data_IF_628652893725
#
_entry.id   IF_628652893725
#
_cell.length_a   1.000
_cell.length_b   1.000
_cell.length_c   1.000
_cell.angle_alpha   90.00
_cell.angle_beta   90.00
_cell.angle_gamma   90.00
#
_symmetry.space_group_name_H-M   'P 1'
#
loop_
_entity.id
_entity.type
_entity.pdbx_description
1 polymer ?
#
# COMPACT_ATOMS: atom_id res chain seq x y z
N UNK A 1 -1.11 24.27 12.53
CA UNK A 1 -0.79 24.00 11.57
C UNK A 1 0.88 23.96 11.45
N UNK A 2 1.83 24.00 12.40
CA UNK A 2 2.47 23.18 12.58
C UNK A 2 2.91 21.79 12.73
N UNK A 3 2.23 21.10 13.51
CA UNK A 3 2.10 19.44 13.88
C UNK A 3 1.78 19.17 12.25
N UNK A 4 0.65 19.82 11.49
CA UNK A 4 0.69 18.83 10.18
C UNK A 4 1.83 18.81 9.13
N UNK A 5 2.79 20.07 9.23
CA UNK A 5 3.40 19.79 8.19
C UNK A 5 4.80 19.51 8.96
N UNK A 6 4.71 18.91 9.97
CA UNK A 6 5.89 18.01 10.72
C UNK A 6 5.63 16.34 10.15
N UNK A 7 3.78 16.39 10.37
CA UNK A 7 3.73 15.19 9.92
C UNK A 7 3.99 14.75 8.14
N UNK A 8 4.06 15.65 7.60
CA UNK A 8 4.08 15.43 5.98
C UNK A 8 5.65 15.31 5.54
N UNK A 9 6.44 15.60 6.70
CA UNK A 9 8.27 15.84 6.56
C UNK A 9 7.78 14.58 7.03
N UNK A 10 7.87 13.69 8.23
CA UNK A 10 7.55 12.34 8.46
C UNK A 10 6.97 11.65 7.59
N UNK A 11 6.29 11.75 7.05
CA UNK A 11 5.59 10.86 5.83
C UNK A 11 6.71 10.67 4.61
N UNK A 12 6.56 11.96 3.67
CA UNK A 12 8.13 11.72 3.11
C UNK A 12 9.22 11.09 2.76
N UNK A 13 9.71 11.33 4.37
CA UNK A 13 10.75 9.96 4.71
C UNK A 13 10.20 8.81 4.91
N UNK A 14 9.59 8.46 5.19
CA UNK A 14 8.36 7.65 5.20
C UNK A 14 8.82 6.43 4.40
N UNK A 15 8.03 7.19 3.36
CA UNK A 15 7.86 6.20 2.27
C UNK A 15 8.96 6.22 1.16
N UNK A 16 9.92 7.45 1.06
CA UNK A 16 11.55 7.16 0.88
C UNK A 16 12.18 5.90 1.33
N UNK A 17 12.12 5.91 2.46
CA UNK A 17 12.71 4.85 3.48
C UNK A 17 12.48 3.36 3.21
N UNK A 18 10.58 3.01 2.79
CA UNK A 18 10.17 1.88 2.76
C UNK A 18 9.86 1.53 1.21
N UNK A 19 9.68 2.58 0.36
CA UNK A 19 9.49 2.21 -1.23
C UNK A 19 11.05 2.86 -1.92
N UNK A 20 11.54 3.80 -1.50
CA UNK A 20 12.96 4.26 -2.38
C UNK A 20 12.78 5.15 -3.03
N UNK A 21 10.91 5.66 -2.89
CA UNK A 21 10.50 6.70 -4.05
C UNK A 21 10.18 7.99 -3.06
N UNK A 22 11.46 9.17 -3.74
CA UNK A 22 11.27 10.76 -2.82
C UNK A 22 9.67 11.06 -3.22
N UNK A 23 9.10 11.39 -2.50
CA UNK A 23 7.78 12.31 -2.87
C UNK A 23 8.44 13.47 -2.51
N UNK A 24 7.20 14.81 -3.00
CA UNK A 24 7.28 15.91 -2.39
C UNK A 24 5.94 16.39 -2.12
N UNK A 25 5.34 16.11 -0.73
CA UNK A 25 3.81 16.28 -0.88
C UNK A 25 3.60 17.89 -1.06
N UNK A 26 2.59 18.40 -1.60
CA UNK A 26 1.86 19.81 -2.34
C UNK A 26 0.54 19.76 -1.01
N UNK A 27 -0.21 19.29 -0.84
CA UNK A 27 -1.70 18.44 0.42
C UNK A 27 -1.45 17.17 0.74
N UNK A 28 -1.69 16.79 1.59
CA UNK A 28 -3.05 16.17 1.78
C UNK A 28 -4.27 16.12 2.37
N UNK A 29 -4.75 15.16 1.68
CA UNK A 29 -6.48 15.28 1.15
C UNK A 29 -6.78 14.42 2.46
N UNK A 30 -6.58 13.07 2.86
CA UNK A 30 -6.99 12.37 3.78
C UNK A 30 -5.92 11.75 4.95
N UNK A 31 -6.38 11.85 6.05
CA UNK A 31 -5.15 11.41 6.71
C UNK A 31 -5.52 10.66 7.73
N UNK A 32 -4.71 9.50 7.58
CA UNK A 32 -4.77 8.26 8.39
C UNK A 32 -6.20 7.67 8.75
N UNK A 33 -6.55 8.11 7.63
CA UNK A 33 -8.45 7.51 7.64
C UNK A 33 -8.25 5.71 7.95
N UNK A 34 -9.29 5.01 8.77
CA UNK A 34 -9.23 3.62 9.20
C UNK A 34 -10.01 3.08 7.55
N UNK A 35 -9.77 2.34 6.95
CA UNK A 35 -10.18 1.65 5.52
C UNK A 35 -10.26 0.32 6.01
N UNK A 36 -9.58 -0.33 6.81
CA UNK A 36 -10.07 -1.56 7.55
C UNK A 36 -9.83 -1.89 8.99
N UNK A 37 -10.02 -3.15 9.45
CA UNK A 37 -9.65 -3.61 11.11
C UNK A 37 -8.27 -3.20 11.00
N UNK A 38 -7.09 -3.37 10.41
CA UNK A 38 -5.85 -3.44 10.43
C UNK A 38 -5.11 -2.71 9.32
N UNK A 39 -5.82 -1.89 8.45
CA UNK A 39 -4.92 -1.17 7.82
C UNK A 39 -5.72 0.62 7.54
N UNK A 40 -4.93 1.40 7.64
CA UNK A 40 -5.33 3.00 7.66
C UNK A 40 -4.50 3.62 6.23
N UNK A 41 -5.26 4.64 5.89
CA UNK A 41 -5.16 5.35 4.19
C UNK A 41 -4.46 6.47 4.76
N UNK A 42 -3.55 6.97 3.96
CA UNK A 42 -3.71 8.15 3.67
C UNK A 42 -3.31 8.97 2.18
N UNK A 43 -4.66 10.08 1.80
CA UNK A 43 -3.88 10.49 0.30
C UNK A 43 -3.72 11.73 0.14
N UNK A 44 -2.69 12.20 -0.78
CA UNK A 44 -2.08 13.11 -0.70
C UNK A 44 -1.64 12.87 -2.07
N UNK A 45 -1.49 14.69 -2.55
CA UNK A 45 -1.47 15.29 -3.66
C UNK A 45 0.25 15.92 -3.68
N UNK A 46 1.28 15.23 -4.77
CA UNK A 46 2.24 15.63 -4.89
C UNK A 46 2.48 17.33 -5.78
N UNK A 47 3.71 17.47 -5.54
CA UNK A 47 3.99 19.19 -6.00
C UNK A 47 3.99 18.60 -7.56
N UNK A 48 3.90 17.54 -8.02
CA UNK A 48 3.89 17.24 -9.63
C UNK A 48 2.92 16.80 -9.91
N UNK A 49 1.34 17.03 -8.97
CA UNK A 49 0.53 16.68 -9.35
C UNK A 49 -0.02 15.42 -9.15
N UNK A 50 0.87 14.55 -8.93
CA UNK A 50 0.59 13.26 -8.64
C UNK A 50 -0.56 12.75 -7.28
N UNK A 51 -1.64 12.30 -7.77
CA UNK A 51 -2.32 11.65 -6.34
C UNK A 51 -1.83 10.43 -6.33
N UNK A 52 -1.65 10.28 -4.54
CA UNK A 52 -0.49 8.76 -4.11
C UNK A 52 -1.77 8.68 -2.82
N UNK A 53 -1.29 7.12 -2.62
CA UNK A 53 -2.19 6.78 -1.75
C UNK A 53 -1.27 5.89 -1.35
N UNK A 54 -1.37 5.97 0.30
CA UNK A 54 -0.27 5.87 1.20
C UNK A 54 -0.82 4.46 2.01
N UNK A 55 -0.72 3.27 2.26
CA UNK A 55 -1.24 2.44 3.12
C UNK A 55 -0.77 2.06 4.06
N UNK A 56 -0.57 1.73 5.34
CA UNK A 56 0.07 1.31 6.24
C UNK A 56 -1.02 0.42 6.96
N UNK A 57 -0.59 -0.65 7.42
CA UNK A 57 -1.34 -2.09 7.46
C UNK A 57 -0.20 -3.02 9.28
N UNK A 58 -0.98 -3.43 10.08
CA UNK A 58 -0.74 -4.63 10.99
C UNK A 58 -0.49 -6.07 10.66
N UNK A 59 -0.99 -6.14 9.11
CA UNK A 59 -0.96 -7.33 8.97
C UNK A 59 -0.71 -7.61 7.64
N UNK A 60 0.57 -8.65 6.63
CA UNK A 60 0.15 -8.46 5.21
C UNK A 60 -0.96 -8.49 4.59
N UNK A 61 -0.58 -7.44 3.30
CA UNK A 61 -2.25 -7.44 2.68
C UNK A 61 -1.84 -8.07 1.44
N UNK A 62 -2.76 -8.47 0.49
CA UNK A 62 -2.44 -9.31 -0.17
C UNK A 62 -3.37 -8.25 -1.75
N UNK A 63 -2.75 -7.88 -3.03
CA UNK A 63 -3.19 -7.37 -4.18
C UNK A 63 -4.36 -6.56 -3.80
N UNK A 64 -5.11 -8.06 -4.07
CA UNK A 64 -6.97 -7.69 -3.82
C UNK A 64 -7.23 -6.56 -3.03
N UNK A 65 -6.90 -7.15 -1.49
CA UNK A 65 -7.30 -6.34 -0.48
C UNK A 65 -7.05 -4.85 -0.24
N UNK A 66 -5.76 -4.21 -1.47
CA UNK A 66 -5.05 -3.44 -1.83
C UNK A 66 -6.49 -2.81 -2.40
N UNK A 67 -6.75 -3.38 -4.01
CA UNK A 67 -7.32 -2.65 -4.98
C UNK A 67 -9.12 -2.96 -4.23
N UNK A 68 -9.62 -3.76 -3.12
CA UNK A 68 -10.62 -3.55 -2.95
C UNK A 68 -10.68 -1.92 -1.67
N UNK A 69 -9.83 -2.00 -1.43
CA UNK A 69 -9.22 -0.37 -0.59
C UNK A 69 -9.36 0.48 -1.41
N UNK A 70 -8.82 0.29 -2.66
CA UNK A 70 -8.74 1.64 -3.43
C UNK A 70 -9.89 1.93 -4.00
N UNK A 71 -10.94 1.15 -4.29
CA UNK A 71 -11.94 1.20 -4.74
C UNK A 71 -12.94 1.47 -4.17
N UNK A 72 -13.34 0.99 -2.85
CA UNK A 72 -13.74 1.71 -1.97
C UNK A 72 -13.76 2.87 -1.21
N UNK A 73 -12.93 3.65 -1.19
CA UNK A 73 -12.25 4.69 -1.11
C UNK A 73 -12.37 6.15 -2.56
N UNK A 74 -13.21 5.46 -3.59
CA UNK A 74 -13.75 6.11 -4.81
C UNK A 74 -12.33 6.69 -5.58
N UNK A 75 -11.20 5.56 -5.39
CA UNK A 75 -9.96 6.11 -6.23
C UNK A 75 -9.94 5.04 -7.49
N UNK A 76 -8.94 5.46 -8.25
CA UNK A 76 -8.33 4.41 -9.09
C UNK A 76 -7.01 4.06 -9.29
N UNK A 77 -6.39 2.74 -9.36
CA UNK A 77 -5.07 3.16 -8.66
C UNK A 77 -4.51 2.77 -10.62
N UNK A 78 -3.26 3.95 -11.41
CA UNK A 78 -2.97 3.39 -12.15
C UNK A 78 -1.69 2.44 -11.83
N UNK A 79 -1.27 2.33 -10.95
CA UNK A 79 0.03 1.33 -10.24
C UNK A 79 0.08 1.32 -8.96
N UNK A 80 0.45 -0.25 -8.60
CA UNK A 80 1.08 -0.31 -7.08
C UNK A 80 2.79 -0.58 -7.36
N UNK A 81 2.90 -0.02 -5.96
CA UNK A 81 4.27 0.40 -5.49
C UNK A 81 4.46 -1.06 -4.76
N UNK A 82 5.51 -1.65 -5.09
CA UNK A 82 6.07 -2.69 -3.72
C UNK A 82 6.84 -1.89 -2.77
N UNK A 83 6.67 -2.59 -1.49
CA UNK A 83 8.20 -2.29 -0.66
C UNK A 83 9.69 -2.01 -1.52
N UNK A 84 10.83 -1.00 -1.18
CA UNK A 84 12.17 -0.99 -1.48
C UNK A 84 12.66 -2.90 -1.12
N UNK A 85 12.88 -3.29 -2.38
CA UNK A 85 13.95 -4.85 -2.26
C UNK A 85 12.87 -5.56 -2.79
N UNK A 86 11.57 -5.29 -2.83
CA UNK A 86 10.84 -6.76 -2.79
C UNK A 86 10.36 -6.48 -3.78
N UNK A 87 10.57 -6.49 -4.92
CA UNK A 87 9.68 -6.48 -6.40
C UNK A 87 8.74 -7.36 -6.34
N UNK A 88 8.64 -8.55 -6.22
CA UNK A 88 7.60 -9.75 -6.16
C UNK A 88 6.55 -9.47 -5.00
N UNK A 89 6.84 -8.37 -3.62
CA UNK A 89 5.92 -8.51 -2.67
C UNK A 89 4.61 -9.06 -2.52
N UNK A 90 3.61 -8.62 -3.32
CA UNK A 90 2.81 -8.98 -3.59
C UNK A 90 2.47 -10.76 -4.20
N UNK A 91 3.09 -11.25 -4.57
CA UNK A 91 3.39 -12.76 -5.01
C UNK A 91 3.93 -13.40 -3.97
N UNK A 92 4.76 -12.58 -3.26
CA UNK A 92 5.80 -14.08 -2.48
C UNK A 92 4.62 -13.85 -0.85
N UNK A 93 3.62 -12.57 -0.52
CA UNK A 93 2.40 -12.74 0.50
C UNK A 93 1.40 -13.25 -0.17
N UNK A 94 1.15 -13.47 -1.84
CA UNK A 94 0.46 -14.80 -1.91
C UNK A 94 0.18 -15.89 -1.70
N UNK A 95 1.53 -15.92 -2.11
CA UNK A 95 1.98 -17.45 -2.09
C UNK A 95 2.28 -18.17 -0.69
N UNK A 96 2.13 -17.06 0.10
CA UNK A 96 2.55 -17.45 1.21
C UNK A 96 1.44 -18.12 2.35
N UNK A 97 0.12 -17.14 1.65
CA UNK A 97 -1.24 -17.14 2.30
C UNK A 97 -1.76 -18.39 1.57
N UNK A 98 -1.75 -18.57 0.22
CA UNK A 98 -2.10 -20.00 -0.13
C UNK A 98 -1.32 -21.00 0.45
N UNK A 99 -0.12 -21.43 1.20
CA UNK A 99 0.43 -22.43 1.40
C UNK A 99 0.02 -22.75 3.05
N UNK A 100 -0.36 -21.52 3.51
CA UNK A 100 -0.75 -21.76 5.12
C UNK A 100 -2.46 -21.87 4.97
N UNK A 101 -2.96 -21.62 3.72
CA UNK A 101 -4.78 -22.49 3.85
C UNK A 101 -4.53 -24.03 2.63
N UNK A 102 -3.69 -24.16 2.52
CA UNK A 102 -3.85 -25.23 1.01
C UNK A 102 -2.26 -26.66 1.37
N UNK A 103 -1.43 -26.64 2.80
CA UNK A 103 -0.27 -27.20 2.92
C UNK A 103 0.35 -28.55 1.99
N UNK A 104 -0.91 -29.13 1.43
CA UNK A 104 -0.62 -30.26 1.05
C UNK A 104 -0.37 -30.24 -0.37
N UNK A 105 -0.54 -28.81 -1.05
CA UNK A 105 -0.18 -28.23 -2.60
C UNK A 105 1.17 -27.81 -2.58
N UNK A 106 1.85 -28.54 -3.77
CA UNK A 106 3.21 -28.49 -4.03
C UNK A 106 3.53 -27.64 -5.23
N UNK A 107 2.43 -27.49 -6.21
CA UNK A 107 2.31 -26.91 -7.42
C UNK A 107 1.40 -25.16 -7.04
N UNK A 108 1.83 -23.93 -6.87
CA UNK A 108 1.00 -23.21 -6.40
C UNK A 108 0.91 -22.19 -8.12
N UNK A 109 -0.19 -22.18 -8.93
CA UNK A 109 0.07 -21.42 -10.06
C UNK A 109 -0.35 -19.65 -9.49
N UNK A 110 -0.03 -19.16 -10.54
CA UNK A 110 -0.31 -17.78 -10.59
C UNK A 110 -1.85 -17.33 -10.13
N UNK A 111 -2.87 -18.54 -11.02
CA UNK A 111 -4.14 -18.21 -10.77
C UNK A 111 -4.82 -18.78 -9.40
N UNK A 112 -3.70 -19.55 -8.34
CA UNK A 112 -3.70 -19.75 -7.31
C UNK A 112 -3.41 -18.40 -6.32
N UNK A 113 -3.01 -17.69 -6.28
CA UNK A 113 -2.18 -16.61 -6.10
C UNK A 113 -2.84 -15.14 -6.16
N UNK A 114 -4.12 -15.12 -7.77
CA UNK A 114 -4.72 -14.38 -7.77
C UNK A 114 -5.57 -14.43 -6.49
N UNK A 115 -6.27 -14.24 -5.01
CA UNK A 115 -6.94 -13.29 -4.51
C UNK A 115 -7.33 -11.89 -5.07
#
# INVERSE_FOLDING_TARGET
>A
MKQAVYDDVALERLVKEKFGVPIDISSVIVRRADVSRTARATVLLTKKKQLMLYLEANSPLVLSDVKKIVSRMGLRAEMYFPPKGQPHYFEDIGRQKFREVFPGRTNISDQDILF
#
